data_IF_249457076871
#
_entry.id   IF_249457076871
#
_cell.length_a   1.000
_cell.length_b   1.000
_cell.length_c   1.000
_cell.angle_alpha   90.00
_cell.angle_beta   90.00
_cell.angle_gamma   90.00
#
_symmetry.space_group_name_H-M   'P 1'
#
loop_
_entity.id
_entity.type
_entity.pdbx_description
1 polymer ?
#
# COMPACT_ATOMS: atom_id res chain seq x y z
N UNK A 1 11.22 23.86 19.58
CA UNK A 1 12.17 22.80 19.57
C UNK A 1 11.60 21.95 18.37
N UNK A 2 9.72 21.88 17.86
CA UNK A 2 9.07 21.67 16.85
C UNK A 2 9.46 22.11 15.73
N UNK A 3 9.63 23.69 15.43
CA UNK A 3 9.96 24.19 14.74
C UNK A 3 11.26 24.34 14.22
N UNK A 4 12.35 23.76 15.17
CA UNK A 4 13.89 23.41 14.87
C UNK A 4 13.92 21.83 13.98
N UNK A 5 13.00 21.12 14.74
CA UNK A 5 12.64 19.83 13.67
C UNK A 5 12.21 20.07 12.68
N UNK A 6 11.51 21.01 12.28
CA UNK A 6 10.64 21.53 10.89
C UNK A 6 11.96 21.87 9.32
N UNK A 7 12.40 23.24 10.47
CA UNK A 7 14.05 23.11 9.71
C UNK A 7 14.96 21.81 9.47
N UNK A 8 14.75 21.58 10.45
CA UNK A 8 16.05 20.32 10.07
C UNK A 8 15.85 19.09 8.67
N UNK A 9 14.45 18.87 9.25
CA UNK A 9 14.05 17.81 7.97
C UNK A 9 13.62 18.90 6.69
N UNK A 10 13.50 20.22 6.48
CA UNK A 10 13.63 20.54 5.49
C UNK A 10 15.23 20.86 4.71
N UNK A 11 15.97 21.28 6.18
CA UNK A 11 17.16 21.55 5.48
C UNK A 11 18.19 19.72 4.42
N UNK A 12 16.98 18.83 5.43
CA UNK A 12 17.58 17.32 5.20
C UNK A 12 17.15 17.39 3.20
N UNK A 13 15.59 17.63 3.27
CA UNK A 13 14.78 17.29 2.31
C UNK A 13 15.79 17.73 1.09
N UNK A 14 16.65 18.92 1.01
CA UNK A 14 16.88 19.84 0.06
C UNK A 14 18.15 19.02 0.12
N UNK A 15 18.46 19.05 1.23
CA UNK A 15 20.15 18.20 0.72
C UNK A 15 20.87 16.83 0.61
N UNK A 16 19.08 16.03 0.24
CA UNK A 16 19.44 14.73 0.17
C UNK A 16 19.81 14.71 -1.08
N UNK A 17 20.50 13.60 -1.55
CA UNK A 17 21.53 13.36 -2.50
C UNK A 17 20.44 12.77 -3.72
N UNK A 18 19.13 11.98 -3.03
CA UNK A 18 17.63 11.76 -3.84
C UNK A 18 17.40 13.43 -4.82
N UNK A 19 17.65 14.76 -4.04
CA UNK A 19 16.65 15.91 -4.14
C UNK A 19 17.22 16.08 -4.85
N UNK A 20 18.57 16.48 -5.61
CA UNK A 20 19.72 16.53 -6.98
C UNK A 20 19.08 15.55 -7.95
N UNK A 21 19.60 14.54 -8.06
CA UNK A 21 19.31 13.05 -9.09
C UNK A 21 18.01 12.87 -9.50
N UNK A 22 17.36 13.54 -8.93
CA UNK A 22 15.50 12.81 -9.42
C UNK A 22 14.69 13.75 -8.61
N UNK A 23 14.66 15.22 -9.52
CA UNK A 23 13.63 16.33 -9.72
C UNK A 23 12.64 15.94 -10.21
N UNK A 24 13.02 15.47 -11.60
CA UNK A 24 11.97 15.27 -12.44
C UNK A 24 11.20 13.64 -11.55
N UNK A 25 11.59 12.82 -10.69
CA UNK A 25 10.30 12.41 -9.80
C UNK A 25 9.86 12.50 -9.48
N UNK A 26 10.41 14.14 -7.87
CA UNK A 26 9.29 14.85 -7.39
C UNK A 26 8.90 15.84 -8.10
N UNK A 27 8.59 16.35 -8.86
CA UNK A 27 7.65 16.77 -9.42
C UNK A 27 6.95 15.77 -10.09
N UNK A 28 6.91 15.06 -10.39
CA UNK A 28 5.82 14.02 -10.74
C UNK A 28 4.68 13.10 -9.93
N UNK A 29 6.10 13.36 -8.52
CA UNK A 29 5.14 13.01 -7.05
C UNK A 29 4.17 13.98 -6.45
N UNK A 30 4.33 15.62 -6.89
CA UNK A 30 3.75 16.55 -6.49
C UNK A 30 2.64 16.59 -7.57
N UNK A 31 2.82 16.12 -9.00
CA UNK A 31 1.68 16.29 -9.79
C UNK A 31 0.47 15.21 -9.52
N UNK A 32 1.08 14.36 -9.18
CA UNK A 32 0.45 12.72 -8.86
C UNK A 32 -0.16 13.05 -8.04
N UNK A 33 0.29 13.66 -6.51
CA UNK A 33 -0.70 13.91 -5.73
C UNK A 33 -1.43 15.10 -5.67
N UNK A 34 -1.35 16.31 -6.69
CA UNK A 34 -2.60 17.12 -7.20
C UNK A 34 -3.40 16.76 -7.39
N UNK A 35 -3.10 15.77 -8.65
CA UNK A 35 -4.25 15.32 -9.59
C UNK A 35 -4.90 14.61 -8.34
N UNK A 36 -4.65 13.68 -7.64
CA UNK A 36 -5.41 12.79 -7.13
C UNK A 36 -6.11 13.70 -5.85
N UNK A 37 -5.26 14.56 -5.21
CA UNK A 37 -6.13 15.33 -4.52
C UNK A 37 -7.54 16.47 -5.22
N UNK A 38 -6.72 16.44 -6.63
CA UNK A 38 -8.55 17.15 -7.13
C UNK A 38 -9.25 16.03 -7.55
N UNK A 39 -8.87 15.02 -8.14
CA UNK A 39 -9.87 14.03 -8.30
C UNK A 39 -11.06 13.57 -6.79
N UNK A 40 -10.02 13.30 -5.78
CA UNK A 40 -10.74 13.37 -4.63
C UNK A 40 -11.97 14.58 -4.05
N UNK A 41 -11.31 15.71 -4.23
CA UNK A 41 -12.58 16.65 -4.26
C UNK A 41 -13.86 16.84 -5.37
N UNK A 42 -13.37 16.32 -6.53
CA UNK A 42 -14.51 16.11 -7.47
C UNK A 42 -15.26 15.21 -6.95
N UNK A 43 -14.75 13.87 -6.58
CA UNK A 43 -15.13 12.64 -6.14
C UNK A 43 -16.56 12.85 -4.97
N UNK A 44 -15.88 13.61 -4.07
CA UNK A 44 -16.16 14.23 -2.83
C UNK A 44 -17.72 15.17 -3.07
N UNK A 45 -17.71 15.93 -4.30
CA UNK A 45 -18.88 17.20 -4.33
C UNK A 45 -20.06 16.12 -5.30
N UNK A 46 -19.68 14.87 -6.16
CA UNK A 46 -19.94 14.68 -7.46
C UNK A 46 -20.42 13.15 -6.77
N UNK A 47 -20.15 12.96 -5.47
CA UNK A 47 -20.48 11.45 -4.87
C UNK A 47 -22.47 11.82 -4.81
N UNK A 48 -22.17 13.12 -3.53
CA UNK A 48 -23.53 13.81 -3.32
C UNK A 48 -24.35 14.02 -4.11
N UNK A 49 -23.91 14.83 -5.56
CA UNK A 49 -25.03 15.08 -6.38
C UNK A 49 -25.51 13.59 -6.97
N UNK A 50 -24.78 12.76 -7.47
CA UNK A 50 -24.98 12.12 -7.87
C UNK A 50 -25.96 10.97 -7.45
N UNK A 51 -25.58 10.74 -6.08
CA UNK A 51 -26.68 9.95 -5.16
C UNK A 51 -27.77 10.90 -5.06
N UNK A 52 -27.66 12.26 -4.98
CA UNK A 52 -29.44 12.75 -4.83
C UNK A 52 -30.18 13.02 -5.94
N UNK A 53 -29.49 13.49 -7.08
CA UNK A 53 -30.22 13.66 -8.70
C UNK A 53 -30.66 12.18 -9.09
N UNK A 54 -29.28 11.46 -9.71
CA UNK A 54 -29.62 10.97 -10.10
C UNK A 54 -29.86 9.08 -9.61
N UNK A 55 -29.90 9.12 -8.49
CA UNK A 55 -30.03 7.48 -7.57
C UNK A 55 -31.17 7.80 -7.04
N UNK A 56 -31.99 9.13 -6.46
CA UNK A 56 -32.74 9.78 -5.62
C UNK A 56 -32.30 9.13 -4.21
N UNK A 57 -31.28 8.75 -3.69
CA UNK A 57 -30.93 7.92 -2.66
C UNK A 57 -30.25 9.24 -1.41
N UNK A 58 -30.30 9.10 -0.53
CA UNK A 58 -30.38 9.98 0.86
C UNK A 58 -28.58 9.68 0.76
N UNK A 59 -28.12 10.96 0.22
CA UNK A 59 -26.75 11.11 0.02
C UNK A 59 -25.81 10.59 0.89
N UNK A 60 -26.21 11.13 2.47
CA UNK A 60 -24.87 10.85 3.95
C UNK A 60 -25.63 9.25 4.36
N UNK A 61 -26.76 9.21 4.63
CA UNK A 61 -26.98 6.95 5.02
C UNK A 61 -26.53 6.56 3.74
N UNK A 62 -26.43 6.79 2.53
CA UNK A 62 -25.43 5.95 1.44
C UNK A 62 -23.98 5.58 1.89
N UNK A 63 -23.50 6.69 1.85
CA UNK A 63 -22.19 6.95 2.47
C UNK A 63 -21.18 6.21 3.74
N UNK A 64 -22.62 6.92 4.66
CA UNK A 64 -22.37 6.16 5.83
C UNK A 64 -22.69 4.41 6.18
N UNK A 65 -23.48 3.55 5.03
CA UNK A 65 -23.57 2.34 4.41
C UNK A 65 -22.32 1.90 4.42
N UNK A 66 -21.90 2.20 3.47
CA UNK A 66 -20.64 2.00 2.48
C UNK A 66 -19.32 2.66 3.25
N UNK A 67 -19.05 3.30 4.59
CA UNK A 67 -17.65 3.75 4.88
C UNK A 67 -17.30 2.79 5.37
N UNK A 68 -17.60 1.23 6.43
CA UNK A 68 -16.59 0.34 6.68
C UNK A 68 -15.96 -0.42 5.61
N UNK A 69 -16.46 -0.29 4.57
CA UNK A 69 -15.32 -0.62 3.21
C UNK A 69 -14.21 0.40 3.11
N UNK A 70 -14.88 1.35 3.05
CA UNK A 70 -14.03 2.60 2.53
C UNK A 70 -12.68 3.06 3.65
N UNK A 71 -12.69 2.65 5.13
CA UNK A 71 -11.97 2.65 6.21
C UNK A 71 -11.07 1.40 6.02
N UNK A 72 -11.61 0.21 5.53
CA UNK A 72 -11.36 -1.01 5.62
C UNK A 72 -10.18 -1.09 5.11
N UNK A 73 -10.26 -0.71 3.44
CA UNK A 73 -9.80 -0.59 2.07
C UNK A 73 -8.34 0.20 2.29
N UNK A 74 -8.52 1.46 3.16
CA UNK A 74 -7.50 2.05 3.35
C UNK A 74 -6.93 1.57 4.60
N UNK A 75 -7.49 1.21 5.40
CA UNK A 75 -6.29 0.42 6.68
C UNK A 75 -5.53 -0.49 5.67
N UNK A 76 -5.70 -1.23 4.58
CA UNK A 76 -4.95 -2.70 3.67
C UNK A 76 -3.89 -1.51 2.40
N UNK A 77 -4.92 -0.48 2.01
CA UNK A 77 -3.61 0.39 1.83
C UNK A 77 -2.44 0.86 2.17
N UNK A 78 -2.45 1.10 3.52
CA UNK A 78 -1.94 2.04 4.68
C UNK A 78 -0.86 1.15 5.08
N UNK A 79 -1.40 -0.26 5.73
CA UNK A 79 -0.08 -1.66 5.57
C UNK A 79 0.88 -2.11 4.84
N UNK A 80 0.20 -1.90 3.28
CA UNK A 80 0.92 -2.41 2.06
C UNK A 80 2.14 -0.86 2.06
N UNK A 81 1.72 0.28 1.98
CA UNK A 81 2.03 1.15 1.19
C UNK A 81 2.75 2.34 2.39
N UNK A 82 2.02 2.34 3.08
CA UNK A 82 2.51 3.62 4.06
C UNK A 82 3.75 2.97 5.33
N UNK A 83 4.85 3.48 4.80
CA UNK A 83 6.16 3.31 5.55
C UNK A 83 5.85 4.21 6.70
N UNK A 84 5.90 3.20 7.48
CA UNK A 84 6.27 4.10 9.19
C UNK A 84 7.51 5.04 9.13
N UNK A 85 7.50 6.50 9.57
CA UNK A 85 8.03 7.32 9.61
C UNK A 85 8.79 6.58 11.14
N UNK A 86 9.85 5.54 10.14
CA UNK A 86 11.50 5.53 11.28
C UNK A 86 11.94 7.28 11.08
N UNK A 87 11.46 8.46 11.81
CA UNK A 87 12.93 9.71 11.52
C UNK A 87 14.33 8.64 11.56
N UNK A 88 14.78 9.05 11.18
CA UNK A 88 16.40 8.33 11.42
C UNK A 88 16.64 8.88 12.49
N UNK A 89 16.52 7.95 13.35
CA UNK A 89 16.63 8.01 14.85
C UNK A 89 18.23 7.97 15.67
N UNK A 90 18.73 7.43 14.58
CA UNK A 90 20.34 7.59 14.71
C UNK A 90 20.72 9.26 14.76
N UNK A 91 20.74 9.49 13.87
CA UNK A 91 21.16 11.37 13.97
C UNK A 91 20.90 12.11 15.50
N UNK A 92 19.60 11.67 16.26
CA UNK A 92 18.93 12.39 17.27
C UNK A 92 18.93 11.57 18.30
N UNK A 93 19.12 10.74 18.32
CA UNK A 93 20.06 9.71 20.03
C UNK A 93 21.10 10.04 20.46
N UNK A 94 21.99 11.09 19.95
CA UNK A 94 23.25 11.17 20.64
C UNK A 94 22.81 12.86 20.77
N UNK A 95 21.71 13.64 20.94
CA UNK A 95 21.70 14.98 21.12
C UNK A 95 21.11 14.73 22.69
N UNK A 96 20.80 15.93 22.82
CA UNK A 96 20.61 15.87 24.39
C UNK A 96 18.67 16.29 23.98
N UNK A 97 17.57 15.38 23.65
CA UNK A 97 16.87 15.24 23.41
C UNK A 97 15.76 14.51 24.24
N UNK A 98 14.89 14.82 24.83
CA UNK A 98 13.69 14.01 25.76
C UNK A 98 13.22 13.17 24.49
N UNK A 99 13.05 11.64 24.73
CA UNK A 99 12.91 11.02 23.67
C UNK A 99 10.90 11.33 23.94
N UNK A 100 10.62 11.51 24.45
CA UNK A 100 9.02 11.97 24.17
C UNK A 100 8.85 13.02 23.03
N UNK A 101 9.63 14.12 23.08
CA UNK A 101 9.56 14.78 22.50
C UNK A 101 9.75 14.20 20.80
N UNK A 102 10.90 13.47 20.56
CA UNK A 102 10.98 12.68 19.28
C UNK A 102 9.99 12.17 18.58
N UNK A 103 9.28 11.05 19.67
CA UNK A 103 8.09 10.57 19.41
C UNK A 103 6.58 10.94 19.17
N UNK A 104 6.79 12.37 19.60
CA UNK A 104 5.30 13.15 19.06
C UNK A 104 5.56 13.75 17.59
N UNK A 105 7.19 14.49 18.18
CA UNK A 105 7.47 14.93 16.52
C UNK A 105 7.29 13.34 15.15
N UNK A 106 7.58 12.58 15.89
CA UNK A 106 7.24 11.26 14.68
C UNK A 106 5.99 10.76 14.46
N UNK A 107 4.94 10.75 15.62
CA UNK A 107 3.91 10.67 15.36
C UNK A 107 2.93 11.80 14.32
N UNK A 108 3.18 13.02 14.77
CA UNK A 108 2.95 14.35 14.63
C UNK A 108 2.78 14.48 12.43
N UNK A 109 4.56 13.78 12.43
CA UNK A 109 4.58 13.24 10.68
C UNK A 109 4.05 12.41 10.52
N UNK A 110 3.33 11.59 10.88
CA UNK A 110 2.43 10.55 10.37
C UNK A 110 1.12 11.24 10.10
N UNK A 111 0.73 12.40 11.33
CA UNK A 111 -0.42 12.63 10.85
C UNK A 111 -1.07 13.40 9.66
N UNK A 112 0.46 14.15 9.53
CA UNK A 112 0.57 15.25 7.95
C UNK A 112 0.71 14.55 6.61
N UNK A 113 1.22 13.09 7.08
CA UNK A 113 1.70 12.63 5.66
C UNK A 113 0.35 12.40 4.85
N UNK A 114 0.42 12.38 3.55
CA UNK A 114 0.26 12.69 2.12
C UNK A 114 -1.31 11.39 2.19
N UNK A 115 -1.00 10.35 2.90
CA UNK A 115 -2.17 9.43 3.29
C UNK A 115 -3.22 9.77 3.95
N UNK A 116 -3.05 10.59 4.72
CA UNK A 116 -4.12 11.43 5.68
C UNK A 116 -4.63 12.74 5.39
N UNK A 117 -3.89 13.32 4.59
CA UNK A 117 -4.14 14.62 4.17
C UNK A 117 -5.22 14.22 2.56
N UNK A 118 -5.23 13.01 2.10
CA UNK A 118 -5.57 12.45 0.45
C UNK A 118 -7.07 12.45 0.88
N UNK A 119 -7.62 11.61 2.18
CA UNK A 119 -8.85 11.73 2.98
C UNK A 119 -9.71 13.25 2.78
N UNK A 120 -8.61 14.39 3.48
CA UNK A 120 -9.58 15.68 3.72
C UNK A 120 -9.80 16.02 2.50
N UNK A 121 -9.64 15.91 1.31
CA UNK A 121 -10.10 16.40 0.19
C UNK A 121 -11.13 15.61 -0.81
N UNK A 122 -11.43 14.72 -0.29
CA UNK A 122 -13.05 14.27 0.18
C UNK A 122 -13.94 14.48 0.99
N UNK A 123 -13.72 14.33 1.86
CA UNK A 123 -14.23 14.49 3.22
C UNK A 123 -15.11 15.93 3.39
N UNK A 124 -13.90 17.07 3.47
CA UNK A 124 -13.80 18.28 3.20
C UNK A 124 -14.78 18.75 2.46
N UNK A 125 -15.14 18.50 1.33
CA UNK A 125 -15.54 19.19 -0.11
C UNK A 125 -17.27 18.62 0.36
N UNK A 126 -17.24 17.33 0.46
CA UNK A 126 -18.60 16.73 0.85
C UNK A 126 -19.59 17.50 2.03
N UNK A 127 -18.11 17.62 3.26
CA UNK A 127 -19.22 18.36 4.18
C UNK A 127 -19.73 19.39 4.17
N UNK A 128 -18.55 20.19 3.03
CA UNK A 128 -19.09 21.91 2.98
C UNK A 128 -20.41 21.99 1.91
N UNK A 129 -20.47 20.37 0.96
CA UNK A 129 -21.83 20.83 0.27
C UNK A 129 -23.10 20.06 0.96
N UNK A 130 -22.72 19.44 1.98
CA UNK A 130 -23.76 19.34 3.03
C UNK A 130 -24.45 20.42 3.73
N UNK A 131 -23.56 21.32 3.97
CA UNK A 131 -24.19 22.11 4.46
C UNK A 131 -24.35 23.88 3.61
N UNK A 132 -24.32 23.18 2.67
CA UNK A 132 -25.00 23.77 1.03
C UNK A 132 -26.00 23.99 1.29
N UNK A 133 -26.41 22.29 1.67
CA UNK A 133 -28.09 21.87 0.81
C UNK A 133 -28.92 21.67 2.25
N UNK A 134 -28.37 22.13 3.49
CA UNK A 134 -29.17 22.44 4.57
C UNK A 134 -29.30 21.60 5.26
N UNK A 135 -28.16 20.27 5.19
CA UNK A 135 -27.95 19.11 6.62
C UNK A 135 -27.58 20.52 7.79
N UNK A 136 -28.29 19.73 8.77
CA UNK A 136 -27.91 20.48 10.20
C UNK A 136 -26.06 20.62 10.95
N UNK A 137 -26.16 22.11 10.91
CA UNK A 137 -24.68 22.38 10.81
C UNK A 137 -24.01 21.36 11.95
N UNK A 138 -24.81 21.32 12.96
CA UNK A 138 -23.77 20.75 14.24
C UNK A 138 -23.55 19.12 14.13
N UNK A 139 -24.85 18.36 12.95
CA UNK A 139 -24.70 17.21 12.49
C UNK A 139 -23.57 16.94 11.06
N UNK A 140 -23.59 17.64 11.01
CA UNK A 140 -22.07 17.90 10.10
C UNK A 140 -20.75 17.72 10.57
N UNK A 141 -20.36 18.73 11.44
CA UNK A 141 -19.36 18.63 12.41
C UNK A 141 -18.71 17.45 12.94
N UNK A 142 -20.28 16.91 13.79
CA UNK A 142 -19.50 16.20 14.78
C UNK A 142 -19.20 14.95 13.50
N UNK A 143 -20.49 14.94 12.71
CA UNK A 143 -19.78 13.50 11.47
C UNK A 143 -18.12 14.11 11.35
N UNK A 144 -17.95 14.81 10.76
CA UNK A 144 -17.08 15.34 9.93
C UNK A 144 -15.78 14.77 10.99
N UNK A 145 -15.60 15.33 12.22
CA UNK A 145 -14.72 15.03 12.88
C UNK A 145 -14.72 13.67 13.60
N UNK A 146 -15.81 13.02 13.46
CA UNK A 146 -15.73 11.73 14.12
C UNK A 146 -15.24 10.49 12.83
N UNK A 147 -15.06 10.65 11.54
CA UNK A 147 -14.40 10.28 10.26
C UNK A 147 -13.36 10.69 10.24
N UNK A 148 -12.97 11.84 10.88
CA UNK A 148 -11.46 11.84 10.38
C UNK A 148 -10.66 11.28 11.77
N UNK A 149 -11.24 11.79 12.93
CA UNK A 149 -10.35 10.75 13.65
C UNK A 149 -10.74 9.24 13.76
N UNK A 150 -11.04 8.40 12.66
CA UNK A 150 -11.53 6.98 12.52
C UNK A 150 -9.92 7.05 12.08
N UNK A 151 -9.87 7.98 10.73
CA UNK A 151 -8.97 8.16 9.85
C UNK A 151 -7.28 7.80 10.37
N UNK A 152 -7.45 9.07 11.47
CA UNK A 152 -6.42 8.89 12.40
C UNK A 152 -5.87 7.94 12.94
N UNK A 153 -6.75 7.59 13.57
CA UNK A 153 -6.82 5.83 14.53
C UNK A 153 -6.12 4.99 13.84
N UNK A 154 -6.93 4.40 12.01
CA UNK A 154 -6.28 3.98 11.67
C UNK A 154 -4.83 4.03 11.09
N UNK A 155 -3.89 4.85 10.56
CA UNK A 155 -2.53 5.93 10.99
C UNK A 155 -2.25 5.17 12.31
N UNK A 156 -2.44 5.41 13.32
CA UNK A 156 -1.87 4.76 14.81
C UNK A 156 -2.18 3.57 14.93
N UNK A 157 -3.04 3.01 14.52
CA UNK A 157 -2.86 1.26 14.30
C UNK A 157 -2.14 0.74 13.58
N UNK A 158 -1.87 1.23 12.24
CA UNK A 158 -0.58 1.08 11.45
C UNK A 158 0.49 1.03 11.92
N UNK A 159 1.26 2.14 12.78
CA UNK A 159 2.06 2.78 13.38
C UNK A 159 2.36 0.63 14.51
N UNK A 160 0.85 0.88 14.84
CA UNK A 160 1.41 -0.14 16.25
C UNK A 160 1.47 -1.89 15.68
N UNK A 161 0.59 -1.69 14.68
CA UNK A 161 1.60 -3.22 14.36
C UNK A 161 2.31 -3.68 13.52
N UNK A 162 3.54 -2.27 13.01
CA UNK A 162 4.62 -2.24 12.73
C UNK A 162 4.85 -2.60 11.39
N UNK A 163 4.02 -2.04 10.12
CA UNK A 163 3.74 -2.38 9.36
C UNK A 163 3.95 -4.21 8.69
N UNK A 164 3.77 -4.90 9.22
CA UNK A 164 3.77 -6.15 8.92
C UNK A 164 2.66 -6.89 8.04
N UNK A 165 3.11 -7.16 6.75
CA UNK A 165 2.66 -7.37 6.18
C UNK A 165 1.14 -8.37 5.98
N UNK A 166 1.28 -9.49 7.40
CA UNK A 166 0.59 -10.51 7.76
C UNK A 166 -0.80 -10.02 8.17
N UNK A 167 -0.57 -8.85 8.92
CA UNK A 167 -1.96 -8.52 9.44
C UNK A 167 -2.68 -7.80 8.10
N UNK A 168 -1.97 -7.12 7.02
CA UNK A 168 -2.96 -6.33 5.65
C UNK A 168 -3.13 -7.98 5.17
N UNK A 169 -2.81 -8.80 5.13
CA UNK A 169 -2.94 -9.82 4.29
C UNK A 169 -4.39 -10.53 5.26
N UNK A 170 -4.21 -10.30 6.15
CA UNK A 170 -5.46 -11.15 7.43
C UNK A 170 -6.82 -10.13 7.00
N UNK A 171 -6.48 -8.60 7.30
CA UNK A 171 -7.39 -7.37 7.15
C UNK A 171 -8.11 -7.91 5.54
N UNK A 172 -7.47 -8.18 4.91
CA UNK A 172 -7.71 -8.07 3.63
C UNK A 172 -8.39 -9.35 3.29
N UNK A 173 -7.82 -10.19 3.39
CA UNK A 173 -9.07 -11.69 3.28
C UNK A 173 -10.66 -11.75 4.14
N UNK A 174 -10.14 -11.31 5.13
CA UNK A 174 -11.82 -10.89 5.95
C UNK A 174 -12.71 -9.65 4.63
N UNK A 175 -11.95 -8.45 4.11
CA UNK A 175 -12.50 -7.97 3.34
C UNK A 175 -13.17 -8.65 2.54
N UNK A 176 -12.24 -9.56 1.63
CA UNK A 176 -13.00 -10.23 0.68
C UNK A 176 -13.84 -11.00 0.49
N UNK A 177 -13.71 -11.51 1.87
CA UNK A 177 -15.49 -12.70 2.51
C UNK A 177 -15.60 -12.23 2.26
N UNK A 178 -16.26 -10.47 3.63
CA UNK A 178 -17.28 -9.73 3.86
C UNK A 178 -17.89 -9.07 2.18
N UNK A 179 -17.11 -8.87 1.18
CA UNK A 179 -17.51 -8.77 0.23
C UNK A 179 -18.15 -9.89 -0.26
N UNK A 180 -17.98 -10.82 -1.02
CA UNK A 180 -18.02 -11.60 -1.09
C UNK A 180 -19.74 -12.25 -0.53
N UNK A 181 -19.84 -11.89 0.46
CA UNK A 181 -21.00 -12.15 1.09
C UNK A 181 -22.02 -11.18 1.11
N UNK A 182 -21.78 -10.32 1.17
CA UNK A 182 -22.48 -8.94 0.52
C UNK A 182 -22.93 -9.24 -0.92
N UNK A 183 -22.42 -9.52 -1.53
CA UNK A 183 -22.34 -9.79 -3.26
C UNK A 183 -23.47 -10.92 -3.33
N UNK A 184 -23.59 -12.50 -2.35
CA UNK A 184 -24.21 -13.45 -2.61
C UNK A 184 -25.29 -12.95 -1.62
N UNK A 185 -25.82 -11.92 -1.43
CA UNK A 185 -27.13 -11.42 -0.48
C UNK A 185 -26.86 -12.65 1.07
N UNK A 186 -26.29 -13.20 1.31
CA UNK A 186 -26.06 -13.76 2.84
C UNK A 186 -25.62 -13.23 3.85
N UNK A 187 -25.16 -11.85 4.20
CA UNK A 187 -24.63 -11.26 5.14
C UNK A 187 -24.23 -9.71 4.94
N UNK A 188 -24.88 -9.00 4.56
CA UNK A 188 -24.05 -7.46 4.82
C UNK A 188 -23.99 -7.20 5.88
N UNK A 189 -22.71 -6.87 6.10
CA UNK A 189 -22.29 -6.54 7.13
C UNK A 189 -22.37 -4.71 7.51
N UNK A 190 -22.74 -4.22 6.07
CA UNK A 190 -22.73 -2.21 6.12
C UNK A 190 -24.70 -1.85 6.84
N UNK A 191 -25.29 -2.85 7.36
CA UNK A 191 -26.52 -2.14 7.61
C UNK A 191 -26.42 -2.67 9.20
N UNK A 192 -25.04 -3.04 9.48
CA UNK A 192 -24.72 -3.16 11.28
C UNK A 192 -24.10 -1.94 11.45
N UNK A 193 -23.33 -1.69 10.71
CA UNK A 193 -22.10 -1.00 10.84
C UNK A 193 -22.87 0.92 10.31
N UNK A 194 -23.47 1.08 9.61
CA UNK A 194 -24.61 2.11 9.25
C UNK A 194 -24.83 2.60 10.18
N UNK A 195 -25.19 1.69 11.65
CA UNK A 195 -25.95 2.16 13.10
C UNK A 195 -24.84 3.40 13.33
N UNK A 196 -23.35 2.85 13.39
CA UNK A 196 -22.59 3.72 14.32
C UNK A 196 -22.50 4.87 13.20
N UNK A 197 -21.82 4.68 11.78
CA UNK A 197 -21.62 5.62 10.52
C UNK A 197 -22.58 7.01 10.80
N UNK A 198 -24.28 6.19 11.03
CA UNK A 198 -25.40 7.28 10.80
C UNK A 198 -25.28 8.23 12.47
N UNK A 199 -24.87 7.59 13.16
CA UNK A 199 -25.23 7.82 14.88
C UNK A 199 -23.92 8.91 14.83
N UNK A 200 -22.68 8.76 14.03
CA UNK A 200 -21.44 10.15 14.21
C UNK A 200 -22.81 11.20 13.43
N UNK A 201 -23.44 11.16 13.07
CA UNK A 201 -24.49 12.47 12.51
C UNK A 201 -25.34 13.07 13.65
N UNK A 202 -26.06 12.19 13.71
CA UNK A 202 -27.48 11.93 14.94
C UNK A 202 -27.09 11.98 16.26
N UNK A 203 -26.01 11.86 16.38
CA UNK A 203 -25.51 11.36 17.81
C UNK A 203 -24.27 11.49 18.09
N UNK A 204 -24.08 11.59 19.73
CA UNK A 204 -22.63 11.53 20.06
C UNK A 204 -21.56 10.59 19.64
N UNK A 205 -21.65 10.00 18.84
CA UNK A 205 -20.78 8.60 18.75
C UNK A 205 -19.27 9.49 17.97
N UNK A 206 -19.66 10.56 17.51
CA UNK A 206 -18.16 11.08 17.25
C UNK A 206 -17.06 11.69 18.19
N UNK A 207 -17.46 11.49 19.49
CA UNK A 207 -16.99 11.97 21.36
C UNK A 207 -16.64 9.99 21.03
N UNK A 208 -17.02 8.90 20.88
CA UNK A 208 -16.50 7.49 20.91
C UNK A 208 -15.05 7.84 19.94
N UNK A 209 -15.61 8.33 18.66
CA UNK A 209 -14.27 8.43 17.53
C UNK A 209 -13.16 8.86 18.18
N UNK A 210 -13.32 10.20 19.07
CA UNK A 210 -12.17 10.93 19.39
C UNK A 210 -11.33 10.39 20.56
N UNK A 211 -12.46 9.80 21.36
CA UNK A 211 -11.66 8.93 22.30
C UNK A 211 -10.96 7.39 22.03
N UNK A 212 -11.65 7.25 21.31
CA UNK A 212 -11.07 5.55 20.04
C UNK A 212 -9.40 6.33 19.53
N UNK A 213 -9.50 7.79 19.08
CA UNK A 213 -8.31 8.19 18.18
C UNK A 213 -7.61 8.93 19.42
N UNK A 214 -7.59 9.33 21.11
CA UNK A 214 -7.19 9.22 22.13
C UNK A 214 -6.40 8.07 22.88
N UNK A 215 -6.99 7.13 22.49
CA UNK A 215 -6.67 5.74 23.33
C UNK A 215 -5.99 5.52 21.99
N UNK A 216 -5.74 5.52 20.64
CA UNK A 216 -4.56 4.58 19.33
C UNK A 216 -3.81 5.87 19.78
N UNK A 217 -3.84 6.90 19.71
CA UNK A 217 -1.95 7.91 20.19
C UNK A 217 -1.77 7.67 21.16
N UNK A 218 -2.11 7.60 22.58
CA UNK A 218 -1.12 7.03 23.73
C UNK A 218 -1.01 5.90 23.30
N UNK A 219 -1.49 4.81 23.16
CA UNK A 219 -1.05 3.49 22.51
C UNK A 219 0.37 3.66 21.93
N UNK A 220 0.13 4.21 20.62
CA UNK A 220 1.32 4.11 19.81
C UNK A 220 2.21 5.06 20.23
N UNK A 221 1.96 6.26 21.05
CA UNK A 221 3.31 7.22 21.64
C UNK A 221 3.84 6.05 22.55
N UNK A 222 3.09 5.25 23.41
CA UNK A 222 3.98 4.47 24.59
C UNK A 222 4.64 3.09 23.87
N UNK A 223 3.94 2.76 23.07
CA UNK A 223 4.94 1.41 21.83
C UNK A 223 6.19 2.10 21.49
N UNK A 224 5.95 3.44 21.07
CA UNK A 224 7.16 4.03 19.89
C UNK A 224 8.19 4.34 21.22
N UNK A 225 7.83 4.72 22.14
CA UNK A 225 8.68 5.28 23.27
C UNK A 225 9.64 4.08 23.69
N UNK A 226 8.92 2.86 24.48
CA UNK A 226 9.24 1.99 24.42
C UNK A 226 10.24 0.91 23.79
N UNK A 227 9.61 1.29 22.71
CA UNK A 227 10.66 0.64 21.45
C UNK A 227 11.81 1.19 20.84
N UNK A 228 12.35 2.10 21.46
CA UNK A 228 13.45 3.22 20.83
C UNK A 228 14.86 2.89 21.29
N UNK A 229 15.10 1.91 21.08
CA UNK A 229 16.57 1.36 21.15
C UNK A 229 17.72 1.55 20.26
N UNK A 230 18.93 1.79 20.15
CA UNK A 230 20.12 1.82 19.31
C UNK A 230 19.96 0.81 18.54
N UNK A 231 19.85 -0.12 19.01
CA UNK A 231 19.95 -1.95 18.64
C UNK A 231 19.11 -2.28 17.70
N UNK A 232 17.67 -2.06 17.90
CA UNK A 232 16.51 -2.06 16.99
C UNK A 232 17.20 -1.38 15.35
N UNK A 233 17.68 -0.54 15.17
CA UNK A 233 18.53 -0.14 14.36
C UNK A 233 19.59 -0.55 13.34
N UNK A 234 20.59 -1.19 14.27
CA UNK A 234 21.64 -1.73 13.91
C UNK A 234 21.59 -3.50 13.88
N UNK A 235 20.42 -4.01 14.07
CA UNK A 235 19.62 -5.26 14.05
C UNK A 235 19.71 -5.62 12.65
N UNK A 236 20.97 -6.00 11.77
CA UNK A 236 20.43 -6.83 11.09
C UNK A 236 19.84 -8.35 10.54
N UNK A 237 18.61 -7.88 9.97
CA UNK A 237 17.52 -8.71 9.67
C UNK A 237 18.44 -10.41 9.67
N UNK A 238 19.42 -11.25 10.20
CA UNK A 238 19.26 -12.71 10.13
C UNK A 238 18.62 -13.47 9.57
N UNK A 239 18.37 -13.55 8.17
CA UNK A 239 17.86 -14.42 7.47
C UNK A 239 18.51 -15.63 7.84
N UNK A 240 17.83 -16.40 8.38
CA UNK A 240 18.07 -18.60 8.50
C UNK A 240 18.38 -19.18 7.06
N UNK A 241 19.80 -19.24 6.38
CA UNK A 241 19.74 -19.69 5.36
C UNK A 241 19.23 -21.13 5.35
N UNK A 242 18.10 -21.49 4.82
CA UNK A 242 17.58 -23.15 4.69
C UNK A 242 18.12 -23.18 3.09
N UNK A 243 19.08 -24.03 3.36
CA UNK A 243 19.61 -24.76 1.92
C UNK A 243 18.15 -25.58 1.55
N UNK A 244 17.57 -25.34 -0.13
CA UNK A 244 17.38 -26.32 -0.48
C UNK A 244 18.41 -26.80 -1.90
N UNK A 245 18.11 -28.22 -1.95
CA UNK A 245 18.31 -29.20 -2.65
C UNK A 245 17.65 -29.34 -3.65
N UNK A 246 18.07 -28.71 -4.93
CA UNK A 246 16.88 -29.07 -6.05
C UNK A 246 17.41 -30.19 -7.32
N UNK A 247 17.25 -31.44 -6.61
CA UNK A 247 17.90 -32.47 -6.99
C UNK A 247 17.20 -33.05 -8.34
N UNK A 248 16.02 -32.59 -8.57
CA UNK A 248 15.03 -33.24 -9.50
C UNK A 248 15.78 -32.49 -10.87
N UNK A 249 16.48 -31.20 -10.20
CA UNK A 249 16.97 -30.38 -11.96
C UNK A 249 18.09 -31.36 -12.93
N UNK A 250 18.71 -32.06 -11.79
CA UNK A 250 20.17 -32.84 -12.66
C UNK A 250 19.60 -33.97 -13.70
N UNK A 251 18.17 -33.89 -14.38
CA UNK A 251 17.69 -34.23 -15.30
C UNK A 251 18.22 -33.67 -16.52
N UNK A 252 18.54 -32.42 -16.24
CA UNK A 252 18.98 -31.18 -17.35
C UNK A 252 20.82 -31.14 -17.69
N UNK A 253 21.34 -32.31 -17.20
CA UNK A 253 22.44 -32.23 -17.52
C UNK A 253 23.55 -30.96 -16.79
N UNK A 254 24.40 -30.43 -17.77
CA UNK A 254 25.41 -28.94 -17.49
C UNK A 254 24.64 -28.20 -17.41
N UNK A 255 23.23 -27.75 -17.99
CA UNK A 255 22.11 -26.91 -17.72
C UNK A 255 21.68 -26.70 -16.12
N UNK A 256 21.67 -27.77 -15.29
CA UNK A 256 20.69 -27.82 -14.36
C UNK A 256 21.37 -26.86 -12.90
N UNK A 257 22.80 -26.38 -12.88
CA UNK A 257 23.41 -25.81 -12.41
C UNK A 257 22.95 -24.33 -12.52
N UNK A 258 22.22 -23.97 -13.95
CA UNK A 258 22.07 -22.75 -14.29
C UNK A 258 20.33 -22.31 -13.90
N UNK A 259 20.03 -23.15 -13.98
CA UNK A 259 18.81 -23.42 -13.88
C UNK A 259 18.14 -24.15 -12.13
N UNK A 260 19.19 -24.20 -11.09
CA UNK A 260 19.27 -24.47 -9.99
C UNK A 260 19.43 -22.77 -8.66
N UNK A 261 20.56 -22.28 -9.63
CA UNK A 261 21.11 -20.56 -9.44
C UNK A 261 20.00 -19.60 -9.76
N UNK A 262 18.95 -19.54 -10.89
CA UNK A 262 17.83 -19.27 -11.51
C UNK A 262 16.73 -19.20 -10.18
N UNK A 263 16.17 -20.70 -10.01
CA UNK A 263 14.91 -20.64 -9.18
C UNK A 263 15.36 -20.45 -7.59
N UNK A 264 17.00 -20.52 -7.28
CA UNK A 264 17.35 -19.94 -6.12
C UNK A 264 17.09 -18.13 -6.16
N UNK A 265 17.43 -17.61 -7.48
CA UNK A 265 17.39 -16.32 -7.41
C UNK A 265 15.87 -15.67 -7.23
N UNK A 266 14.87 -16.62 -7.84
CA UNK A 266 13.59 -16.35 -7.68
C UNK A 266 12.78 -16.44 -6.78
N UNK A 267 13.00 -17.75 -5.50
CA UNK A 267 12.56 -17.65 -4.08
C UNK A 267 13.15 -16.82 -3.51
N UNK A 268 14.59 -16.16 -3.52
CA UNK A 268 15.09 -15.57 -2.47
C UNK A 268 14.95 -14.24 -2.61
N UNK A 269 15.08 -13.73 -3.66
CA UNK A 269 15.21 -12.31 -4.00
C UNK A 269 13.88 -12.02 -4.18
N UNK A 270 13.05 -10.50 -3.57
CA UNK A 270 11.90 -9.85 -3.51
C UNK A 270 11.60 -9.48 -4.87
N UNK A 271 12.70 -8.66 -5.19
CA UNK A 271 12.39 -8.60 -6.50
C UNK A 271 11.98 -9.80 -7.58
N UNK A 272 12.75 -10.50 -7.79
CA UNK A 272 12.28 -11.74 -8.78
C UNK A 272 11.36 -12.36 -8.26
N UNK A 273 11.09 -12.69 -6.87
CA UNK A 273 9.99 -13.35 -6.58
C UNK A 273 8.58 -12.73 -7.02
N UNK A 274 8.70 -11.02 -6.99
CA UNK A 274 7.71 -9.98 -7.38
C UNK A 274 7.36 -10.28 -8.65
N UNK A 275 8.39 -10.46 -9.29
CA UNK A 275 8.33 -10.55 -11.29
C UNK A 275 7.24 -11.81 -11.30
N UNK A 276 7.97 -12.75 -10.88
CA UNK A 276 7.35 -14.34 -10.75
C UNK A 276 5.70 -14.11 -10.73
N UNK A 277 5.70 -13.92 -9.13
CA UNK A 277 3.74 -13.39 -8.97
C UNK A 277 2.99 -12.81 -10.09
N UNK A 278 3.77 -11.65 -10.41
CA UNK A 278 3.19 -10.73 -11.60
C UNK A 278 3.25 -11.48 -12.72
N UNK A 279 3.47 -11.87 -13.11
CA UNK A 279 3.78 -13.11 -14.71
C UNK A 279 2.40 -13.46 -14.35
N UNK A 280 2.45 -14.41 -13.05
CA UNK A 280 1.08 -15.21 -13.44
C UNK A 280 -0.41 -15.18 -13.06
N UNK A 281 -0.08 -13.44 -12.40
CA UNK A 281 -1.14 -12.48 -12.52
C UNK A 281 -1.67 -12.60 -13.97
N UNK A 282 -0.93 -12.12 -15.17
CA UNK A 282 -1.08 -12.23 -16.40
C UNK A 282 -1.86 -13.29 -16.87
N UNK A 283 -1.76 -14.31 -16.36
CA UNK A 283 -3.01 -15.15 -16.65
C UNK A 283 -4.22 -14.97 -16.27
N UNK A 284 -4.83 -14.13 -15.73
CA UNK A 284 -5.34 -13.71 -15.15
C UNK A 284 -6.52 -13.06 -15.53
N UNK A 285 -5.65 -12.23 -16.95
CA UNK A 285 -6.53 -11.69 -17.62
C UNK A 285 -7.43 -12.30 -18.85
N UNK A 286 -7.16 -13.14 -18.81
CA UNK A 286 -7.65 -14.08 -20.20
C UNK A 286 -9.25 -14.09 -19.66
N UNK A 287 -9.37 -14.13 -18.12
CA UNK A 287 -10.61 -14.66 -17.52
C UNK A 287 -11.10 -12.93 -17.31
N UNK A 288 -10.53 -11.69 -17.26
CA UNK A 288 -11.73 -10.52 -17.60
C UNK A 288 -11.87 -9.98 -19.75
N UNK A 289 -11.11 -10.22 -20.32
CA UNK A 289 -10.72 -10.12 -21.65
C UNK A 289 -12.07 -11.05 -22.36
N UNK A 290 -11.43 -12.65 -22.49
CA UNK A 290 -12.41 -13.41 -22.95
C UNK A 290 -13.87 -13.71 -22.38
N UNK A 291 -14.47 -13.30 -21.25
CA UNK A 291 -15.08 -13.53 -20.66
C UNK A 291 -16.20 -12.46 -21.06
N UNK A 292 -15.83 -11.37 -21.48
CA UNK A 292 -16.59 -10.35 -21.58
C UNK A 292 -16.75 -9.83 -22.73
N UNK A 293 -17.94 -9.95 -23.73
CA UNK A 293 -18.30 -8.89 -24.72
C UNK A 293 -18.27 -7.68 -25.68
N UNK A 294 -18.10 -7.03 -24.07
CA UNK A 294 -17.48 -5.61 -24.42
C UNK A 294 -16.13 -5.64 -24.86
N UNK A 295 -15.02 -6.54 -24.96
CA UNK A 295 -14.14 -6.26 -25.24
C UNK A 295 -12.82 -7.16 -26.64
N UNK A 296 -14.38 -7.23 -27.57
CA UNK A 296 -14.04 -7.73 -28.72
C UNK A 296 -12.75 -7.45 -29.69
N UNK A 297 -11.94 -8.52 -30.56
CA UNK A 297 -11.30 -8.20 -31.57
C UNK A 297 -10.24 -7.33 -30.68
N UNK A 298 -9.54 -6.14 -30.83
CA UNK A 298 -8.01 -6.19 -30.74
C UNK A 298 -7.86 -6.38 -29.17
N UNK A 299 -8.68 -5.91 -28.09
CA UNK A 299 -8.68 -6.82 -26.83
C UNK A 299 -8.44 -7.95 -26.37
N UNK A 300 -9.03 -8.71 -27.76
CA UNK A 300 -8.78 -10.32 -27.40
C UNK A 300 -7.14 -10.50 -27.52
N UNK A 301 -6.72 -9.87 -28.48
CA UNK A 301 -5.25 -10.19 -29.22
C UNK A 301 -4.37 -9.49 -28.13
N UNK A 302 -4.51 -8.61 -27.20
CA UNK A 302 -3.91 -7.98 -26.46
C UNK A 302 -4.09 -9.29 -25.18
N UNK A 303 -5.46 -9.58 -24.90
CA UNK A 303 -5.28 -10.32 -23.78
C UNK A 303 -4.17 -11.69 -24.09
N UNK A 304 -4.38 -12.33 -25.25
CA UNK A 304 -3.52 -13.37 -25.90
C UNK A 304 -2.34 -13.15 -25.45
N UNK A 305 -1.64 -11.95 -25.99
CA UNK A 305 0.05 -11.40 -25.68
C UNK A 305 -0.02 -11.44 -24.26
N UNK A 306 -0.68 -10.81 -24.01
CA UNK A 306 -0.23 -10.91 -22.13
C UNK A 306 -0.78 -12.53 -21.40
N UNK A 307 -1.53 -13.23 -21.83
CA UNK A 307 -1.82 -14.57 -20.91
C UNK A 307 -0.41 -15.69 -21.86
N UNK A 308 -0.32 -15.28 -22.85
CA UNK A 308 0.98 -16.16 -23.64
C UNK A 308 2.54 -15.77 -23.19
N UNK A 309 2.74 -13.95 -22.94
CA UNK A 309 3.99 -13.69 -22.95
C UNK A 309 3.89 -12.72 -22.08
N UNK A 310 3.34 -12.75 -20.42
CA UNK A 310 3.67 -12.31 -19.50
C UNK A 310 4.85 -13.00 -18.64
N UNK A 311 5.29 -14.11 -18.55
CA UNK A 311 6.79 -14.67 -17.97
C UNK A 311 7.53 -13.78 -18.74
N UNK A 312 7.88 -13.83 -20.17
CA UNK A 312 8.59 -13.40 -21.25
C UNK A 312 8.78 -11.59 -20.72
N UNK A 313 7.73 -10.86 -20.74
CA UNK A 313 7.50 -9.26 -20.63
C UNK A 313 8.33 -9.59 -19.21
N UNK A 314 8.05 -9.89 -18.21
CA UNK A 314 7.93 -9.41 -16.63
C UNK A 314 9.76 -10.12 -16.61
N UNK A 315 9.90 -11.56 -16.73
CA UNK A 315 11.19 -12.10 -16.65
C UNK A 315 12.32 -12.00 -17.51
N UNK A 316 11.72 -12.55 -18.81
CA UNK A 316 12.86 -12.54 -19.69
C UNK A 316 13.24 -11.24 -20.65
N UNK A 317 12.46 -10.30 -20.49
CA UNK A 317 12.93 -8.75 -20.64
C UNK A 317 14.62 -8.97 -20.01
N UNK A 318 14.83 -9.18 -18.34
CA UNK A 318 16.00 -9.17 -17.89
C UNK A 318 17.11 -10.07 -18.10
N UNK A 319 16.98 -11.36 -19.07
CA UNK A 319 17.96 -11.79 -18.96
C UNK A 319 18.65 -11.08 -20.13
N UNK A 320 19.83 -10.87 -19.99
CA UNK A 320 20.99 -11.85 -18.79
C UNK A 320 21.20 -10.89 -17.61
N UNK A 321 20.66 -9.71 -17.53
CA UNK A 321 21.03 -8.66 -16.57
C UNK A 321 20.44 -9.21 -14.87
N UNK A 322 19.97 -10.34 -14.84
CA UNK A 322 19.57 -11.36 -13.36
C UNK A 322 20.97 -11.44 -13.11
N UNK A 323 21.84 -12.13 -13.86
CA UNK A 323 22.92 -12.55 -13.45
C UNK A 323 24.48 -11.36 -13.61
N UNK A 324 24.31 -10.35 -13.67
CA UNK A 324 24.80 -9.44 -14.11
C UNK A 324 26.32 -8.88 -12.91
N UNK A 325 25.98 -9.62 -12.00
CA UNK A 325 26.64 -9.48 -10.64
C UNK A 325 27.86 -10.15 -10.71
N UNK A 326 27.43 -11.49 -11.08
CA UNK A 326 28.26 -12.65 -11.06
C UNK A 326 28.74 -13.06 -12.66
N UNK A 327 28.33 -12.08 -13.55
CA UNK A 327 28.29 -12.94 -15.17
C UNK A 327 30.05 -12.94 -15.52
N UNK A 328 30.93 -11.73 -14.88
CA UNK A 328 32.34 -12.26 -15.24
C UNK A 328 32.73 -13.04 -14.84
N UNK A 329 32.38 -14.08 -13.78
CA UNK A 329 32.63 -14.51 -13.21
C UNK A 329 32.78 -16.48 -14.07
N UNK A 330 31.29 -16.27 -14.51
CA UNK A 330 30.39 -17.02 -14.85
C UNK A 330 31.24 -17.54 -16.55
N UNK A 331 32.05 -15.99 -17.12
CA UNK A 331 32.89 -16.01 -18.21
C UNK A 331 33.92 -16.79 -17.69
N UNK A 332 34.49 -16.89 -16.67
CA UNK A 332 35.95 -16.94 -16.87
C UNK A 332 35.74 -18.74 -16.31
N UNK A 333 34.83 -18.76 -16.01
CA UNK A 333 34.88 -20.63 -16.08
C UNK A 333 34.55 -21.93 -17.24
N UNK A 334 34.98 -22.67 -17.26
CA UNK A 334 35.34 -24.01 -18.22
C UNK A 334 33.56 -24.18 -18.94
N UNK A 335 32.22 -23.15 -19.10
CA UNK A 335 31.27 -23.32 -19.20
C UNK A 335 31.31 -22.44 -20.84
N UNK A 336 30.17 -23.71 -21.66
CA UNK A 336 29.82 -22.94 -23.02
C UNK A 336 28.98 -22.40 -22.58
N UNK A 337 29.04 -20.66 -23.51
CA UNK A 337 27.84 -19.94 -23.47
C UNK A 337 26.44 -20.21 -23.60
N UNK A 338 26.68 -21.44 -24.93
CA UNK A 338 25.22 -21.80 -25.33
C UNK A 338 24.64 -22.34 -24.73
N UNK A 339 25.25 -23.42 -23.52
CA UNK A 339 24.97 -24.16 -22.27
C UNK A 339 23.60 -22.43 -21.84
N UNK A 340 24.30 -21.63 -21.01
CA UNK A 340 24.17 -20.63 -20.69
C UNK A 340 22.63 -20.34 -21.17
N UNK A 341 22.31 -19.68 -22.44
CA UNK A 341 21.44 -19.00 -23.51
C UNK A 341 20.56 -20.27 -23.24
N UNK A 342 20.81 -21.35 -23.56
CA UNK A 342 20.10 -22.38 -23.62
C UNK A 342 19.06 -22.87 -22.22
N UNK A 343 19.86 -22.41 -20.97
CA UNK A 343 19.24 -22.64 -19.95
C UNK A 343 18.10 -21.54 -19.17
N UNK A 344 18.22 -20.23 -20.05
CA UNK A 344 17.70 -18.82 -19.65
C UNK A 344 16.40 -18.92 -20.49
N UNK A 345 16.90 -19.95 -21.94
CA UNK A 345 15.79 -20.40 -23.09
C UNK A 345 14.56 -21.53 -22.36
N UNK A 346 14.75 -22.48 -22.01
CA UNK A 346 14.49 -23.77 -21.13
C UNK A 346 13.23 -22.66 -20.14
N UNK A 347 14.50 -21.85 -19.21
CA UNK A 347 13.14 -21.52 -18.40
C UNK A 347 11.88 -20.04 -18.73
N UNK A 348 12.31 -19.76 -19.96
CA UNK A 348 11.03 -19.11 -20.50
C UNK A 348 10.02 -20.24 -21.18
N UNK A 349 10.25 -21.37 -21.74
CA UNK A 349 9.82 -22.02 -22.52
C UNK A 349 8.96 -23.04 -21.21
N UNK A 350 9.54 -23.25 -20.48
CA UNK A 350 8.88 -24.00 -19.30
C UNK A 350 7.95 -23.15 -18.70
N UNK A 351 7.81 -21.99 -18.25
CA UNK A 351 7.27 -20.67 -17.55
C UNK A 351 5.95 -20.28 -18.25
#
# INVERSE_FOLDING_TARGET
MIKHFLTLEWKSFIRSASFKTNIALKILMALGFLYFAAVFAFVGIGIFYGLKKEAHLEPLATVNRFLIYYLAVDLVFRYMMQNIPVVNIKPLLYLNLKKSTVVHFSLGKTALSGFNLLHAFFFIPFSVVMLVEGYDTWGVIQWHLGIMALIFTANFLNILAGSKDSVAFLIGSILVVLAGLHYYDFFDITQYTAVFFNGLFHSYFSLIALLVLLLSYYSASNYFRANMFLDAGLSVKQQTARTQDYTWLNRFGSMSTFLKNDLRLILRNKRSKTTLLLSALFLFYGLIFFTNDLYDGPMEIFAGIFVSGGFLFTFGQFVPSWDSSYYPLMMSQNIQYREYISSKWWLVVIA
#
